data_IF_971634116842
#
_entry.id   IF_971634116842
#
_cell.length_a   1.000
_cell.length_b   1.000
_cell.length_c   1.000
_cell.angle_alpha   90.00
_cell.angle_beta   90.00
_cell.angle_gamma   90.00
#
_symmetry.space_group_name_H-M   'P 1'
#
loop_
_entity.id
_entity.type
_entity.pdbx_description
1 polymer ?
#
# COMPACT_ATOMS: atom_id res chain seq x y z
N UNK A 1 -2.22 22.84 4.71
CA UNK A 1 -3.40 21.61 4.73
C UNK A 1 -3.24 20.91 5.94
N UNK A 2 -3.65 20.34 6.46
CA UNK A 2 -3.54 20.08 8.15
C UNK A 2 -3.77 18.43 8.16
N UNK A 3 -3.59 17.68 8.95
CA UNK A 3 -4.11 16.17 9.08
C UNK A 3 -5.46 15.87 9.95
N UNK A 4 -6.10 17.37 10.68
CA UNK A 4 -7.57 17.06 11.10
C UNK A 4 -8.44 17.17 10.12
N UNK A 5 -8.31 18.11 9.16
CA UNK A 5 -8.66 18.14 7.97
C UNK A 5 -9.26 16.52 7.40
N UNK A 6 -8.73 15.89 7.98
CA UNK A 6 -8.90 14.40 6.90
C UNK A 6 -9.04 13.32 8.52
N UNK A 7 -9.79 13.76 9.45
CA UNK A 7 -10.42 12.86 10.85
C UNK A 7 -11.35 12.00 10.40
N UNK A 8 -11.94 12.33 8.95
CA UNK A 8 -13.37 11.17 9.09
C UNK A 8 -12.54 10.19 8.19
N UNK A 9 -11.70 10.29 7.45
CA UNK A 9 -11.12 9.41 6.49
C UNK A 9 -10.13 8.50 7.32
N UNK A 10 -9.56 9.00 8.89
CA UNK A 10 -8.76 8.12 9.41
C UNK A 10 -9.84 7.94 10.17
N UNK A 11 -10.67 8.18 10.42
CA UNK A 11 -11.86 7.66 11.47
C UNK A 11 -12.19 5.80 11.13
N UNK A 12 -12.78 6.12 9.48
CA UNK A 12 -13.08 5.35 8.62
C UNK A 12 -11.85 3.71 8.57
N UNK A 13 -10.83 4.68 8.19
CA UNK A 13 -10.07 3.97 7.83
C UNK A 13 -9.73 2.76 9.14
N UNK A 14 -9.37 3.54 10.26
CA UNK A 14 -9.05 2.88 11.69
C UNK A 14 -10.73 1.22 11.65
N UNK A 15 -11.72 1.76 11.80
CA UNK A 15 -12.50 1.43 11.69
C UNK A 15 -12.46 0.04 10.88
N UNK A 16 -12.31 -0.01 9.21
CA UNK A 16 -11.92 -0.57 8.54
C UNK A 16 -10.80 -1.70 8.91
N UNK A 17 -9.79 -1.15 9.55
CA UNK A 17 -8.65 -1.96 10.52
C UNK A 17 -9.05 -3.07 11.05
N UNK A 18 -9.48 -2.62 12.20
CA UNK A 18 -10.30 -3.21 13.20
C UNK A 18 -10.71 -4.46 12.94
N UNK A 19 -11.75 -4.01 11.72
CA UNK A 19 -12.50 -5.33 11.52
C UNK A 19 -12.31 -5.82 10.65
N UNK A 20 -11.53 -5.82 9.60
CA UNK A 20 -11.35 -6.32 8.31
C UNK A 20 -9.99 -6.68 8.39
N UNK A 21 -8.73 -6.06 8.83
CA UNK A 21 -7.11 -6.40 9.07
C UNK A 21 -6.75 -7.21 10.37
N UNK A 22 -6.38 -8.39 9.86
CA UNK A 22 -5.55 -8.96 10.90
C UNK A 22 -4.02 -8.69 11.13
N UNK A 23 -3.61 -7.60 11.61
CA UNK A 23 -2.21 -7.18 11.58
C UNK A 23 -1.78 -7.90 12.83
N UNK A 24 -0.41 -8.76 12.83
CA UNK A 24 -0.36 -9.26 13.80
C UNK A 24 1.28 -8.47 14.37
N UNK A 25 1.37 -7.20 13.74
CA UNK A 25 2.77 -6.71 13.95
C UNK A 25 2.42 -4.95 14.54
N UNK A 26 1.13 -5.01 14.46
CA UNK A 26 0.26 -3.19 15.06
C UNK A 26 -1.11 -3.59 15.39
N UNK A 27 -0.83 -2.86 16.89
CA UNK A 27 -2.18 -2.46 17.41
C UNK A 27 -2.99 -1.25 16.23
N UNK A 28 -4.04 -0.98 16.66
CA UNK A 28 -5.39 -0.37 16.48
C UNK A 28 -4.76 1.70 16.56
N UNK A 29 -3.47 1.55 17.62
CA UNK A 29 -3.55 2.44 17.80
C UNK A 29 -1.80 3.21 17.29
N UNK A 30 -1.14 2.11 17.32
CA UNK A 30 -0.03 2.16 16.41
C UNK A 30 -0.21 2.63 15.26
N UNK A 31 -1.16 1.97 14.73
CA UNK A 31 -1.94 2.12 12.96
C UNK A 31 -2.03 3.55 12.80
N UNK A 32 -3.37 3.99 13.64
CA UNK A 32 -3.56 5.43 13.94
C UNK A 32 -2.43 6.45 13.75
N UNK A 33 -1.11 6.52 14.76
CA UNK A 33 0.12 7.32 14.91
C UNK A 33 0.68 7.01 13.32
N UNK A 34 0.46 5.74 12.87
CA UNK A 34 1.50 5.46 11.44
C UNK A 34 0.97 6.68 10.55
N UNK A 35 -0.76 6.35 10.33
CA UNK A 35 -1.36 6.71 9.44
C UNK A 35 -1.40 8.37 9.45
N UNK A 36 -1.73 8.91 10.77
CA UNK A 36 -1.02 10.55 11.16
C UNK A 36 0.25 11.09 10.17
N UNK A 37 1.17 10.25 10.27
CA UNK A 37 2.22 10.56 10.19
C UNK A 37 2.52 10.40 8.67
N UNK A 38 1.64 9.36 8.31
CA UNK A 38 2.12 9.03 6.71
C UNK A 38 1.16 10.54 5.88
N UNK A 39 0.04 10.66 6.65
CA UNK A 39 -0.66 11.84 6.12
C UNK A 39 -0.23 12.72 5.80
N UNK A 40 0.85 13.49 7.14
CA UNK A 40 1.57 14.37 7.44
C UNK A 40 2.65 14.39 6.01
N UNK A 41 3.36 13.41 5.53
CA UNK A 41 4.11 13.05 4.39
C UNK A 41 3.51 13.48 3.05
N UNK A 42 2.56 13.03 2.90
CA UNK A 42 1.77 13.30 1.92
C UNK A 42 1.25 14.56 1.30
N UNK A 43 0.98 15.30 2.71
CA UNK A 43 0.71 16.68 2.83
C UNK A 43 1.44 17.53 2.19
N UNK A 44 2.97 17.29 2.45
CA UNK A 44 4.29 17.88 2.04
C UNK A 44 4.62 17.22 0.83
N UNK A 45 4.66 15.92 0.65
CA UNK A 45 4.67 15.89 -1.13
C UNK A 45 3.60 16.17 -1.84
N UNK A 46 2.51 17.03 -1.27
CA UNK A 46 1.36 17.29 -2.38
C UNK A 46 1.70 18.88 -2.47
N UNK A 47 2.15 19.48 -1.33
CA UNK A 47 1.84 20.92 -1.76
C UNK A 47 3.63 21.14 -2.01
N UNK A 48 4.45 20.59 -2.12
CA UNK A 48 6.19 20.57 -2.57
C UNK A 48 6.13 19.81 -3.62
N UNK A 49 4.92 19.31 -4.40
CA UNK A 49 4.98 18.85 -6.10
C UNK A 49 5.54 19.60 -7.05
N UNK A 50 6.01 19.25 -8.34
CA UNK A 50 6.11 19.96 -9.09
C UNK A 50 5.16 19.92 -9.94
N UNK A 51 4.27 21.14 -10.75
CA UNK A 51 3.16 21.98 -11.28
C UNK A 51 2.99 19.89 -12.31
N UNK A 52 3.65 19.32 -12.84
CA UNK A 52 3.30 18.30 -13.72
C UNK A 52 2.76 17.31 -12.83
N UNK A 53 2.87 17.34 -11.56
CA UNK A 53 2.38 15.85 -10.74
C UNK A 53 1.19 16.43 -10.08
N UNK A 54 0.35 15.96 -10.08
CA UNK A 54 -1.23 15.59 -9.44
C UNK A 54 -1.03 14.80 -8.13
N UNK A 55 -0.24 14.23 -7.87
CA UNK A 55 -0.86 13.21 -6.35
C UNK A 55 0.89 13.52 -5.65
N UNK A 56 0.52 13.48 -4.27
CA UNK A 56 1.59 13.68 -3.26
C UNK A 56 1.13 12.08 -2.28
N UNK A 57 2.30 11.03 -2.83
CA UNK A 57 2.35 9.78 -2.04
C UNK A 57 2.82 10.31 -0.86
N UNK A 58 2.59 8.82 0.23
CA UNK A 58 3.69 8.43 1.00
C UNK A 58 3.00 7.14 1.60
N UNK A 59 3.71 6.51 1.67
CA UNK A 59 3.48 4.89 2.06
C UNK A 59 4.67 4.26 2.72
N UNK A 60 4.24 3.36 4.12
CA UNK A 60 5.14 2.29 4.16
C UNK A 60 4.77 0.50 3.99
N UNK A 61 5.14 -0.19 4.07
CA UNK A 61 5.35 -1.72 4.32
C UNK A 61 3.35 -2.21 4.16
N UNK A 62 2.56 -1.69 4.16
CA UNK A 62 1.14 -1.84 5.44
C UNK A 62 0.02 -1.05 4.93
N UNK A 63 0.45 0.58 4.20
CA UNK A 63 -0.70 1.39 4.15
C UNK A 63 0.04 2.53 3.35
N UNK A 64 -0.48 2.62 2.17
CA UNK A 64 -0.55 4.02 1.17
C UNK A 64 -1.24 5.17 1.05
N UNK A 65 -0.81 6.05 1.01
CA UNK A 65 -1.53 7.49 1.91
C UNK A 65 -1.31 8.15 0.18
N UNK A 66 -2.24 8.50 -0.54
CA UNK A 66 -2.49 8.97 -1.89
C UNK A 66 -3.37 10.48 -1.69
N UNK A 67 -2.54 11.28 -1.86
CA UNK A 67 -3.33 12.74 -1.80
C UNK A 67 -3.35 13.12 -3.56
N UNK A 68 -4.95 13.15 -3.84
CA UNK A 68 -4.94 13.57 -5.32
C UNK A 68 -5.75 15.00 -5.83
N UNK A 69 -4.85 16.08 -6.67
CA UNK A 69 -5.41 17.06 -6.75
C UNK A 69 -7.11 16.76 -7.24
N UNK A 70 -8.07 17.18 -7.00
CA UNK A 70 -9.62 17.22 -7.73
C UNK A 70 -9.90 18.98 -8.21
N UNK A 71 -10.82 18.61 -8.64
CA UNK A 71 -11.19 20.13 -9.04
C UNK A 71 -12.08 20.84 -7.96
N UNK A 72 -11.99 20.77 -6.91
CA UNK A 72 -12.19 21.31 -5.66
C UNK A 72 -10.80 22.19 -4.92
N UNK A 73 -10.70 23.06 -3.91
CA UNK A 73 -10.02 23.57 -3.55
C UNK A 73 -9.10 22.39 -2.48
N UNK A 74 -9.91 21.40 -1.65
CA UNK A 74 -9.61 20.08 -0.93
C UNK A 74 -9.04 19.36 -1.74
N UNK A 75 -8.18 18.34 -1.83
CA UNK A 75 -7.78 17.37 -2.47
C UNK A 75 -8.20 15.98 -1.90
N UNK A 76 -8.59 15.08 -3.07
CA UNK A 76 -8.72 13.94 -2.61
C UNK A 76 -7.88 12.81 -1.68
N UNK A 77 -8.12 12.35 -0.50
CA UNK A 77 -7.48 11.42 0.25
C UNK A 77 -7.75 9.91 0.45
N UNK A 78 -7.13 9.05 -0.23
CA UNK A 78 -6.44 7.24 -0.83
C UNK A 78 -6.19 6.73 0.00
N UNK A 79 -6.42 6.23 0.95
CA UNK A 79 -6.32 5.13 2.29
C UNK A 79 -5.95 3.76 1.51
N UNK A 80 -5.29 3.11 1.58
CA UNK A 80 -4.92 1.70 0.65
C UNK A 80 -4.40 1.34 1.42
N UNK A 81 -4.70 -0.38 1.60
CA UNK A 81 -4.12 -1.63 2.60
C UNK A 81 -2.92 -1.80 1.95
N UNK A 82 -1.67 -2.15 2.23
CA UNK A 82 -0.94 -3.04 1.11
C UNK A 82 -1.31 -4.26 2.15
N UNK A 83 -2.24 -5.06 1.34
CA UNK A 83 -2.50 -6.38 1.95
C UNK A 83 -1.29 -7.55 1.67
N UNK A 84 -0.78 -7.62 2.84
CA UNK A 84 0.43 -8.77 3.02
C UNK A 84 -0.31 -9.78 3.55
N UNK A 85 0.04 -10.89 2.90
CA UNK A 85 -0.68 -12.33 3.80
C UNK A 85 0.87 -12.53 4.73
N UNK A 86 0.18 -12.92 6.31
CA UNK A 86 1.72 -12.84 6.87
C UNK A 86 1.80 -14.38 6.55
N UNK A 87 1.12 -15.49 5.88
CA UNK A 87 1.32 -16.60 5.36
C UNK A 87 2.05 -16.49 4.10
N UNK A 88 2.33 -15.15 3.69
CA UNK A 88 3.64 -15.44 2.60
C UNK A 88 5.01 -15.50 2.50
N UNK A 89 5.42 -16.23 2.85
CA UNK A 89 6.91 -16.34 3.21
C UNK A 89 7.53 -14.79 2.46
N UNK A 90 8.55 -14.65 3.25
CA UNK A 90 9.36 -13.39 2.70
C UNK A 90 10.43 -14.02 1.83
N UNK A 91 10.22 -13.74 0.78
CA UNK A 91 10.56 -14.31 -1.11
C UNK A 91 11.99 -14.47 -0.22
N UNK A 92 12.43 -15.94 -0.22
CA UNK A 92 13.34 -16.76 -0.17
C UNK A 92 14.84 -16.21 -0.23
N UNK A 93 15.56 -15.84 0.74
CA UNK A 93 16.78 -15.32 0.79
C UNK A 93 17.50 -15.40 -0.82
N UNK A 94 17.66 -15.30 -1.28
CA UNK A 94 18.12 -14.84 -2.90
C UNK A 94 19.52 -16.16 -3.13
N UNK A 95 20.36 -16.70 -2.28
CA UNK A 95 21.06 -17.32 -2.23
C UNK A 95 20.35 -19.12 -2.60
N UNK A 96 19.09 -18.79 -3.29
CA UNK A 96 18.81 -20.20 -3.40
C UNK A 96 18.51 -19.68 -4.87
N UNK A 97 19.43 -20.70 -5.53
CA UNK A 97 19.35 -20.77 -7.23
C UNK A 97 18.43 -21.35 -7.21
N UNK A 98 17.48 -21.24 -8.24
CA UNK A 98 16.10 -21.17 -9.53
C UNK A 98 16.55 -23.50 -9.43
N UNK A 99 15.67 -24.07 -8.99
CA UNK A 99 15.69 -25.50 -9.19
C UNK A 99 15.61 -25.54 -10.64
N UNK A 100 16.16 -25.94 -11.71
CA UNK A 100 15.85 -25.96 -12.89
C UNK A 100 14.65 -27.65 -13.05
N UNK A 101 13.79 -27.52 -13.42
CA UNK A 101 12.82 -28.72 -13.76
C UNK A 101 13.58 -29.08 -14.99
N UNK A 102 14.29 -30.18 -14.96
CA UNK A 102 14.30 -31.08 -17.06
C UNK A 102 12.53 -31.40 -17.12
N UNK A 103 11.75 -30.71 -18.05
CA UNK A 103 10.67 -31.49 -18.27
C UNK A 103 11.33 -32.17 -19.79
N UNK A 104 11.15 -33.12 -19.76
CA UNK A 104 11.86 -34.38 -20.44
C UNK A 104 10.38 -34.81 -20.71
N UNK A 105 9.90 -35.16 -22.17
CA UNK A 105 8.85 -35.85 -22.97
C UNK A 105 7.88 -34.91 -24.03
N UNK A 106 7.59 -35.14 -24.58
CA UNK A 106 8.34 -35.88 -25.95
C UNK A 106 7.84 -35.53 -27.29
N UNK A 107 8.01 -35.48 -28.50
CA UNK A 107 7.91 -35.01 -29.56
C UNK A 107 6.53 -35.69 -30.29
N UNK A 108 6.34 -34.04 -30.93
CA UNK A 108 4.43 -33.96 -31.65
C UNK A 108 4.07 -35.44 -32.61
N UNK A 109 3.42 -35.94 -32.08
CA UNK A 109 2.99 -36.87 -33.46
C UNK A 109 2.38 -36.46 -35.11
N UNK A 110 2.70 -37.08 -35.80
CA UNK A 110 2.43 -36.64 -37.33
C UNK A 110 0.82 -36.96 -37.70
N UNK A 111 0.27 -35.59 -38.42
CA UNK A 111 -0.82 -35.12 -38.19
C UNK A 111 -1.12 -36.39 -39.74
N UNK A 112 -2.32 -37.61 -39.77
CA UNK A 112 -3.04 -37.70 -40.77
C UNK A 112 -4.68 -37.81 -40.86
#
# INVERSE_FOLDING_TARGET
MTTEEFRREIAEAVKAYEKYVVCLNKTPDEFKATLKSLLGKAIRAYEGRDPELRHGIALDKQVTVILSQSDSPRPLCGIYFNLHSPYQRESLPKTMKPLKESVEGDPPEPEA
#
